data_IF_624610228578
#
_entry.id   IF_624610228578
#
_cell.length_a   1.000
_cell.length_b   1.000
_cell.length_c   1.000
_cell.angle_alpha   90.00
_cell.angle_beta   90.00
_cell.angle_gamma   90.00
#
_symmetry.space_group_name_H-M   'P 1'
#
loop_
_entity.id
_entity.type
_entity.pdbx_description
1 polymer ?
#
# COMPACT_ATOMS: atom_id res chain seq x y z
N UNK A 1 -17.78 -1.03 1.69
CA UNK A 1 -17.36 0.36 1.56
C UNK A 1 -17.85 1.73 1.23
N UNK A 2 -18.76 1.88 0.34
CA UNK A 2 -19.69 3.09 0.04
C UNK A 2 -20.35 2.92 1.19
N UNK A 3 -21.09 2.18 1.95
CA UNK A 3 -21.56 2.22 3.87
C UNK A 3 -21.03 3.03 4.86
N UNK A 4 -19.94 2.35 4.66
CA UNK A 4 -18.82 2.53 5.49
C UNK A 4 -17.87 4.40 5.10
N UNK A 5 -17.99 4.67 4.37
CA UNK A 5 -17.79 5.78 4.02
C UNK A 5 -19.14 6.99 4.91
N UNK A 6 -20.39 6.92 4.33
CA UNK A 6 -21.71 7.29 4.50
C UNK A 6 -21.79 7.06 5.84
N UNK A 7 -21.29 6.70 6.71
CA UNK A 7 -21.93 6.18 8.08
C UNK A 7 -20.01 6.81 8.80
N UNK A 8 -19.50 6.90 7.96
CA UNK A 8 -18.32 7.68 8.68
C UNK A 8 -18.04 8.95 9.86
N UNK A 9 -17.31 9.18 10.33
CA UNK A 9 -17.38 10.58 10.87
C UNK A 9 -15.91 11.17 10.65
N UNK A 10 -15.78 12.74 10.24
CA UNK A 10 -14.14 13.61 11.35
C UNK A 10 -14.32 13.31 12.39
N UNK A 11 -12.96 13.00 12.53
CA UNK A 11 -11.90 12.75 13.54
C UNK A 11 -10.97 13.53 13.53
N UNK A 12 -10.55 14.89 13.75
CA UNK A 12 -9.24 15.64 13.23
C UNK A 12 -8.16 15.28 13.53
N UNK A 13 -7.26 14.84 12.93
CA UNK A 13 -7.09 15.40 11.48
C UNK A 13 -7.62 14.37 10.83
N UNK A 14 -8.07 13.47 10.84
CA UNK A 14 -8.46 12.01 10.43
C UNK A 14 -9.93 11.65 9.78
N UNK A 15 -10.45 11.08 9.09
CA UNK A 15 -11.57 10.72 8.79
C UNK A 15 -11.55 9.02 9.38
N UNK A 16 -12.51 8.77 9.98
CA UNK A 16 -13.06 7.14 10.64
C UNK A 16 -14.16 6.50 10.20
N UNK A 17 -13.68 5.62 9.26
CA UNK A 17 -14.89 4.83 8.27
C UNK A 17 -15.26 3.79 9.64
N UNK A 18 -16.88 4.15 9.26
CA UNK A 18 -17.69 3.14 9.97
C UNK A 18 -17.01 1.67 10.58
N UNK A 19 -16.90 1.50 11.90
CA UNK A 19 -15.84 -0.11 12.19
C UNK A 19 -16.68 -1.33 11.33
N UNK A 20 -18.32 -1.54 11.61
CA UNK A 20 -19.18 -2.82 11.16
C UNK A 20 -19.27 -2.83 9.60
N UNK A 21 -19.29 -1.64 9.36
CA UNK A 21 -19.77 -1.81 7.56
C UNK A 21 -18.03 -2.30 6.66
N UNK A 22 -17.19 -1.29 7.90
CA UNK A 22 -15.61 -1.53 6.87
C UNK A 22 -15.32 -3.09 7.17
N UNK A 23 -15.32 -3.57 8.58
CA UNK A 23 -15.51 -5.02 8.79
C UNK A 23 -15.62 -6.12 8.02
N UNK A 24 -17.72 -5.90 7.27
CA UNK A 24 -18.27 -6.19 6.18
C UNK A 24 -17.30 -6.16 4.63
N UNK A 25 -16.60 -4.98 4.45
CA UNK A 25 -16.35 -5.31 3.33
C UNK A 25 -15.27 -6.20 3.05
N UNK A 26 -15.03 -6.88 1.86
CA UNK A 26 -14.66 -7.89 0.76
C UNK A 26 -13.02 -7.13 1.18
N UNK A 27 -12.10 -8.33 1.88
CA UNK A 27 -10.61 -8.14 1.91
C UNK A 27 -9.81 -8.33 0.74
N UNK A 28 -10.36 -8.03 -0.36
CA UNK A 28 -9.04 -8.75 -1.35
C UNK A 28 -8.51 -6.91 -1.89
N UNK A 29 -7.28 -7.32 -2.39
CA UNK A 29 -6.85 -5.98 -3.15
C UNK A 29 -7.23 -5.50 -4.35
N UNK A 30 -7.08 -4.24 -4.95
CA UNK A 30 -7.61 -3.30 -5.80
C UNK A 30 -7.12 -3.99 -7.04
N UNK A 31 -6.23 -5.01 -7.42
CA UNK A 31 -5.35 -5.65 -8.33
C UNK A 31 -6.06 -6.80 -8.99
N UNK A 32 -6.79 -7.66 -7.50
CA UNK A 32 -7.93 -8.83 -8.33
C UNK A 32 -9.15 -8.32 -8.13
N UNK A 33 -9.52 -7.25 -7.19
CA UNK A 33 -10.93 -6.80 -7.63
C UNK A 33 -10.98 -6.31 -8.28
N UNK A 34 -10.20 -5.56 -9.37
CA UNK A 34 -10.39 -4.86 -10.58
C UNK A 34 -9.76 -4.88 -11.79
N UNK A 35 -8.56 -4.69 -11.05
CA UNK A 35 -7.57 -4.21 -12.21
C UNK A 35 -7.02 -5.63 -13.07
N UNK A 36 -7.17 -6.89 -12.26
CA UNK A 36 -7.05 -8.24 -13.20
C UNK A 36 -8.21 -8.27 -14.23
N UNK A 37 -8.98 -7.92 -14.08
CA UNK A 37 -10.55 -8.09 -14.47
C UNK A 37 -11.09 -7.41 -15.78
N UNK A 38 -9.99 -6.20 -15.95
CA UNK A 38 -10.35 -4.80 -16.50
C UNK A 38 -10.25 -5.04 -18.04
N UNK A 39 -10.86 -4.50 -19.09
CA UNK A 39 -10.38 -4.32 -20.41
C UNK A 39 -9.93 -2.80 -20.65
N UNK A 40 -10.11 -2.49 -19.96
CA UNK A 40 -9.78 -0.53 -19.58
C UNK A 40 -8.77 -0.54 -19.24
N UNK A 41 -7.47 -1.16 -19.11
CA UNK A 41 -6.14 -0.57 -18.49
C UNK A 41 -5.21 0.05 -19.11
N UNK A 42 -4.37 1.14 -18.96
CA UNK A 42 -3.28 1.64 -19.79
C UNK A 42 -2.43 1.61 -18.68
N UNK A 43 -1.33 1.36 -19.17
CA UNK A 43 0.61 1.29 -18.69
C UNK A 43 1.48 2.63 -18.86
N UNK A 44 1.60 3.70 -18.07
CA UNK A 44 2.99 4.60 -18.66
C UNK A 44 4.19 3.84 -17.79
N UNK A 45 5.38 3.73 -18.47
CA UNK A 45 6.81 3.28 -18.31
C UNK A 45 7.45 4.28 -17.17
N UNK A 46 7.93 4.27 -16.25
CA UNK A 46 8.60 5.26 -15.23
C UNK A 46 10.12 4.58 -15.43
N UNK A 47 10.80 5.64 -15.82
CA UNK A 47 12.42 5.91 -15.51
C UNK A 47 12.65 6.30 -14.11
N UNK A 48 12.52 5.74 -13.23
CA UNK A 48 13.62 5.81 -11.94
C UNK A 48 13.63 4.73 -10.99
N UNK A 49 14.62 4.42 -10.23
CA UNK A 49 15.11 3.73 -9.06
C UNK A 49 13.68 3.25 -8.02
N UNK A 50 12.92 2.10 -8.00
CA UNK A 50 11.65 1.98 -7.84
C UNK A 50 12.17 0.75 -6.07
N UNK A 51 11.41 0.47 -5.18
CA UNK A 51 11.32 -0.49 -4.29
C UNK A 51 10.05 -0.09 -2.96
N UNK A 52 9.44 -1.54 -3.11
CA UNK A 52 8.13 -1.06 -1.68
C UNK A 52 9.35 -1.48 -0.89
N UNK A 53 10.02 -1.50 -0.92
CA UNK A 53 10.80 -2.08 0.31
C UNK A 53 9.99 -3.27 1.35
N UNK A 54 9.33 -4.35 0.72
CA UNK A 54 8.62 -5.18 1.87
C UNK A 54 9.12 -6.16 2.36
N UNK A 55 10.45 -6.28 2.53
CA UNK A 55 11.61 -7.03 3.57
C UNK A 55 12.49 -6.57 4.47
N UNK A 56 13.35 -6.78 5.22
CA UNK A 56 14.68 -6.57 5.55
C UNK A 56 15.74 -6.34 4.71
N UNK A 57 15.98 -7.82 4.18
CA UNK A 57 16.44 -7.64 2.94
C UNK A 57 16.16 -6.57 1.70
N UNK A 58 15.14 -6.33 1.66
CA UNK A 58 14.92 -5.12 0.43
C UNK A 58 15.63 -3.95 1.18
N UNK A 59 15.71 -3.69 2.76
CA UNK A 59 15.70 -2.61 3.48
C UNK A 59 17.66 -2.45 2.99
N UNK A 60 17.88 -3.98 3.62
CA UNK A 60 19.57 -3.72 3.25
C UNK A 60 20.22 -3.90 2.34
N UNK A 61 18.98 -4.40 0.88
CA UNK A 61 20.22 -4.27 -0.70
C UNK A 61 19.80 -2.67 -1.30
N UNK A 62 19.02 -1.87 -0.75
CA UNK A 62 18.84 -0.55 -0.82
C UNK A 62 19.59 0.38 -0.17
N UNK A 63 20.17 0.00 0.96
CA UNK A 63 21.11 0.91 1.79
C UNK A 63 22.66 0.50 1.68
N UNK A 64 23.20 1.76 2.13
CA UNK A 64 24.70 1.56 1.75
C UNK A 64 25.72 0.74 2.97
N UNK A 65 25.88 -0.04 2.41
CA UNK A 65 26.99 -1.12 3.05
C UNK A 65 28.18 -0.45 3.97
N UNK A 66 28.83 -1.02 4.80
CA UNK A 66 30.11 -0.68 5.05
C UNK A 66 30.66 -2.08 4.93
N UNK A 67 32.15 -2.35 5.22
CA UNK A 67 33.00 -2.50 4.38
C UNK A 67 32.97 -3.96 4.95
N UNK A 68 31.87 -4.63 5.42
CA UNK A 68 32.22 -5.77 6.13
C UNK A 68 30.54 -6.31 5.41
N UNK A 69 29.97 -5.74 5.00
CA UNK A 69 28.40 -5.42 4.10
C UNK A 69 27.53 -5.39 5.38
N UNK A 70 27.64 -4.61 5.91
CA UNK A 70 26.41 -4.17 7.16
C UNK A 70 26.36 -3.19 6.75
N UNK A 71 24.34 -3.07 7.32
CA UNK A 71 24.04 -2.19 7.03
C UNK A 71 23.41 -1.93 8.82
N UNK A 72 24.20 0.00 9.22
CA UNK A 72 23.66 0.11 10.88
C UNK A 72 22.24 1.37 10.73
N UNK A 73 21.63 1.35 10.93
CA UNK A 73 20.31 2.83 10.67
C UNK A 73 19.64 2.84 11.99
N UNK A 74 19.69 3.80 12.82
CA UNK A 74 18.35 4.33 13.83
C UNK A 74 19.02 5.73 14.08
#
# INVERSE_FOLDING_TARGET
MEESVDKGRVDVPFYRLEPQSMEACACESIDYALMEKSDRVAVVPVDMDWSDIGSWQALWDVSAKDTDGNVVQG
#
